data_IF_355157844467
#
_entry.id   IF_355157844467
#
_cell.length_a   1.000
_cell.length_b   1.000
_cell.length_c   1.000
_cell.angle_alpha   90.00
_cell.angle_beta   90.00
_cell.angle_gamma   90.00
#
_symmetry.space_group_name_H-M   'P 1'
#
loop_
_entity.id
_entity.type
_entity.pdbx_description
1 polymer ?
#
# COMPACT_ATOMS: atom_id res chain seq x y z
N UNK A 1 -3.06 39.58 14.44
CA UNK A 1 -4.06 38.85 14.86
C UNK A 1 -4.71 37.35 14.21
N UNK A 2 -4.68 36.38 14.79
CA UNK A 2 -4.62 34.96 14.65
C UNK A 2 -6.12 34.57 14.37
N UNK A 3 -6.63 34.67 13.11
CA UNK A 3 -8.26 33.91 13.00
C UNK A 3 -8.01 32.94 13.34
N UNK A 4 -8.31 32.28 14.17
CA UNK A 4 -8.37 30.55 14.87
C UNK A 4 -9.56 30.35 13.49
N UNK A 5 -9.12 29.57 12.66
CA UNK A 5 -10.18 28.71 11.54
C UNK A 5 -10.85 28.29 12.60
N UNK A 6 -12.63 27.58 12.15
CA UNK A 6 -12.87 26.60 12.74
C UNK A 6 -12.33 25.17 12.13
N UNK A 7 -12.25 24.37 13.05
CA UNK A 7 -12.17 22.94 13.03
C UNK A 7 -12.99 22.78 12.21
N UNK A 8 -13.21 22.11 10.83
CA UNK A 8 -13.88 21.49 10.06
C UNK A 8 -14.44 20.31 11.04
N UNK A 9 -15.68 19.51 11.18
CA UNK A 9 -15.58 18.49 11.32
C UNK A 9 -15.02 17.45 10.35
N UNK A 10 -14.24 16.47 10.65
CA UNK A 10 -14.20 14.90 10.13
C UNK A 10 -15.08 14.72 9.11
N UNK A 11 -14.83 14.75 7.84
CA UNK A 11 -15.50 14.11 7.17
C UNK A 11 -16.35 12.77 7.62
N UNK A 12 -17.60 12.48 6.99
CA UNK A 12 -18.60 11.32 7.35
C UNK A 12 -18.12 10.17 6.11
N UNK A 13 -17.89 8.81 6.89
CA UNK A 13 -18.01 8.06 5.74
C UNK A 13 -19.09 8.11 5.01
N UNK A 14 -19.21 7.17 3.36
CA UNK A 14 -20.19 6.90 2.64
C UNK A 14 -21.78 6.39 3.06
N UNK A 15 -22.59 6.92 3.22
CA UNK A 15 -23.96 6.11 3.71
C UNK A 15 -23.81 4.60 3.40
N UNK A 16 -24.20 3.99 4.21
CA UNK A 16 -24.69 2.56 4.64
C UNK A 16 -22.89 1.87 4.83
N UNK A 17 -21.69 2.70 5.02
CA UNK A 17 -20.52 2.29 5.74
C UNK A 17 -21.03 1.67 6.72
N UNK A 18 -20.20 0.60 7.22
CA UNK A 18 -20.39 -0.19 8.73
C UNK A 18 -20.05 0.51 9.91
N UNK A 19 -20.37 -0.16 10.75
CA UNK A 19 -19.93 0.90 12.44
C UNK A 19 -18.26 0.52 11.95
N UNK A 20 -17.01 1.15 12.92
CA UNK A 20 -16.11 0.95 13.18
C UNK A 20 -15.74 -0.45 13.58
N UNK A 21 -16.39 -0.74 14.70
CA UNK A 21 -16.46 -2.38 15.47
C UNK A 21 -16.99 -3.30 14.67
N UNK A 22 -18.02 -3.28 13.59
CA UNK A 22 -18.03 -4.31 12.32
C UNK A 22 -16.99 -4.02 11.31
N UNK A 23 -16.40 -3.16 10.72
CA UNK A 23 -15.24 -3.35 9.93
C UNK A 23 -14.34 -4.02 10.59
N UNK A 24 -14.08 -3.54 11.89
CA UNK A 24 -12.67 -4.32 12.52
C UNK A 24 -13.03 -5.68 12.63
N UNK A 25 -14.36 -6.69 12.97
CA UNK A 25 -14.57 -7.79 12.83
C UNK A 25 -14.53 -8.50 11.76
N UNK A 26 -14.80 -7.82 10.60
CA UNK A 26 -14.21 -8.32 9.19
C UNK A 26 -13.01 -8.73 9.25
N UNK A 27 -12.06 -7.84 9.46
CA UNK A 27 -10.88 -7.59 9.23
C UNK A 27 -10.10 -8.13 10.06
N UNK A 28 -10.55 -8.23 11.49
CA UNK A 28 -10.32 -10.09 11.97
C UNK A 28 -10.68 -11.31 11.31
N UNK A 29 -11.56 -11.61 10.98
CA UNK A 29 -11.81 -12.28 10.44
C UNK A 29 -11.04 -12.93 9.43
N UNK A 30 -10.66 -11.96 8.08
CA UNK A 30 -9.79 -12.37 7.05
C UNK A 30 -7.95 -12.24 7.66
N UNK A 31 -7.90 -11.93 8.69
CA UNK A 31 -6.61 -11.92 9.31
C UNK A 31 -6.56 -12.86 10.39
N UNK A 32 -7.26 -13.99 10.24
CA UNK A 32 -7.67 -14.88 11.25
C UNK A 32 -6.72 -16.24 11.57
N UNK A 33 -6.08 -16.48 9.79
CA UNK A 33 -5.08 -17.10 9.76
C UNK A 33 -3.49 -16.21 10.46
N UNK A 34 -3.50 -15.58 9.47
CA UNK A 34 -2.27 -15.04 10.07
C UNK A 34 -2.13 -14.35 11.32
N UNK A 35 -3.01 -14.09 12.52
CA UNK A 35 -2.80 -13.56 13.61
C UNK A 35 -2.89 -15.10 14.01
N UNK A 36 -3.36 -16.30 13.68
CA UNK A 36 -2.84 -17.12 14.63
C UNK A 36 -1.47 -18.33 14.25
N UNK A 37 -0.91 -17.66 13.02
CA UNK A 37 0.48 -18.39 13.09
C UNK A 37 1.54 -17.24 13.42
N UNK A 38 1.14 -16.10 13.85
CA UNK A 38 1.89 -14.82 14.11
C UNK A 38 1.67 -15.06 15.97
N UNK A 39 1.00 -15.76 16.92
CA UNK A 39 0.87 -15.91 17.94
C UNK A 39 1.85 -17.42 18.40
N UNK A 40 1.27 -18.61 17.13
CA UNK A 40 2.22 -19.62 17.68
C UNK A 40 3.70 -18.87 17.20
N UNK A 41 4.24 -18.16 16.30
CA UNK A 41 5.67 -17.94 16.12
C UNK A 41 5.67 -16.97 17.54
N UNK A 42 5.13 -15.99 18.34
CA UNK A 42 5.40 -15.04 19.35
C UNK A 42 6.02 -16.57 20.62
N UNK A 43 5.19 -17.98 20.57
CA UNK A 43 5.51 -18.34 21.51
C UNK A 43 6.32 -19.73 21.15
N UNK A 44 6.66 -20.03 20.36
CA UNK A 44 7.67 -20.74 19.40
C UNK A 44 8.90 -20.05 19.25
N UNK A 45 9.14 -19.39 18.34
CA UNK A 45 10.39 -18.66 18.26
C UNK A 45 10.56 -17.48 18.94
N UNK A 46 10.30 -17.53 20.30
CA UNK A 46 10.66 -16.42 21.43
C UNK A 46 12.46 -15.99 21.67
N UNK A 47 12.47 -15.62 22.49
CA UNK A 47 13.92 -14.80 22.52
C UNK A 47 14.62 -16.10 22.71
N UNK A 48 15.95 -16.21 22.19
CA UNK A 48 16.72 -18.05 22.57
C UNK A 48 16.38 -18.87 22.04
N UNK A 49 15.16 -19.09 21.06
CA UNK A 49 14.53 -20.37 20.64
C UNK A 49 15.02 -20.55 19.18
N UNK A 50 16.17 -20.50 18.44
CA UNK A 50 16.34 -21.05 16.92
C UNK A 50 16.37 -19.58 16.41
N UNK A 51 16.49 -19.88 14.98
CA UNK A 51 16.37 -18.62 13.92
C UNK A 51 14.69 -19.25 13.43
N UNK A 52 13.75 -17.91 13.24
CA UNK A 52 12.59 -18.18 12.72
C UNK A 52 13.13 -18.41 10.88
N UNK A 53 13.83 -17.17 10.52
CA UNK A 53 14.43 -17.09 8.72
C UNK A 53 15.07 -18.00 8.23
N UNK A 54 15.09 -18.25 7.01
CA UNK A 54 16.19 -19.50 6.69
C UNK A 54 17.38 -18.30 5.92
N UNK A 55 17.25 -17.11 5.68
CA UNK A 55 18.31 -16.06 5.30
C UNK A 55 18.22 -14.89 5.21
N UNK A 56 17.59 -14.12 6.26
CA UNK A 56 17.33 -12.56 6.79
C UNK A 56 16.40 -12.02 5.87
N UNK A 57 15.59 -12.59 4.65
CA UNK A 57 14.58 -12.30 3.59
C UNK A 57 13.35 -12.29 4.42
N UNK A 58 13.30 -12.51 5.87
CA UNK A 58 11.77 -12.86 6.49
C UNK A 58 11.24 -13.72 6.08
N UNK A 59 11.36 -14.81 4.69
CA UNK A 59 10.57 -15.88 4.78
C UNK A 59 10.97 -17.29 6.05
N UNK A 60 10.04 -17.66 6.53
CA UNK A 60 9.85 -18.82 7.33
C UNK A 60 11.12 -19.99 6.70
N UNK A 61 11.64 -20.27 7.30
CA UNK A 61 12.60 -21.62 6.79
C UNK A 61 11.54 -22.50 6.98
N UNK A 62 12.47 -24.18 5.94
CA UNK A 62 11.59 -25.21 5.66
C UNK A 62 10.87 -25.95 7.35
N UNK A 63 12.22 -25.84 7.67
CA UNK A 63 12.15 -26.42 9.27
C UNK A 63 11.20 -25.81 10.16
N UNK A 64 11.24 -24.60 9.88
CA UNK A 64 10.01 -23.85 10.67
C UNK A 64 8.46 -24.07 10.07
N UNK A 65 8.39 -23.75 8.88
CA UNK A 65 7.15 -23.92 8.33
C UNK A 65 6.50 -25.30 8.44
N UNK A 66 7.56 -26.54 8.54
CA UNK A 66 7.35 -27.79 8.60
C UNK A 66 6.32 -28.11 10.10
N UNK A 67 7.11 -27.27 10.89
CA UNK A 67 7.17 -27.89 12.34
C UNK A 67 5.57 -26.64 12.86
N UNK A 68 5.36 -25.44 12.14
CA UNK A 68 3.98 -24.74 12.45
C UNK A 68 2.84 -25.95 11.96
N UNK A 69 3.32 -26.24 10.60
CA UNK A 69 2.30 -26.91 9.60
C UNK A 69 1.37 -28.12 10.50
N UNK A 70 3.03 -28.97 11.22
CA UNK A 70 2.06 -30.06 11.97
C UNK A 70 1.49 -29.45 13.49
N UNK A 71 1.92 -28.44 13.98
CA UNK A 71 1.67 -27.61 15.51
C UNK A 71 0.28 -27.07 14.99
N UNK A 72 0.08 -26.74 14.25
CA UNK A 72 -1.60 -26.13 13.82
C UNK A 72 -2.23 -26.37 13.19
N UNK A 73 -1.88 -27.51 12.46
CA UNK A 73 -2.71 -28.59 12.14
C UNK A 73 -2.94 -27.83 10.63
N UNK A 74 -1.98 -27.30 10.18
CA UNK A 74 -2.10 -26.63 8.65
C UNK A 74 -1.36 -27.52 7.47
N UNK A 75 -1.42 -27.21 6.39
CA UNK A 75 0.06 -27.12 5.56
C UNK A 75 0.82 -26.00 5.40
N UNK A 76 2.18 -26.80 4.88
CA UNK A 76 3.25 -26.17 4.86
C UNK A 76 2.85 -24.75 3.92
N UNK A 77 2.19 -24.52 3.10
CA UNK A 77 1.62 -23.97 2.16
C UNK A 77 1.17 -22.84 2.99
N UNK A 78 0.00 -23.17 3.87
CA UNK A 78 -1.11 -22.06 4.42
C UNK A 78 -0.48 -21.32 5.45
N UNK A 79 0.83 -21.83 5.93
CA UNK A 79 1.56 -21.10 6.80
C UNK A 79 2.27 -20.40 6.21
N UNK A 80 3.32 -20.30 5.34
CA UNK A 80 3.68 -19.59 4.58
C UNK A 80 3.24 -18.54 4.21
N UNK A 81 2.00 -18.57 3.36
CA UNK A 81 0.65 -17.63 2.92
C UNK A 81 0.15 -16.90 4.30
N UNK A 82 -0.14 -17.44 5.32
CA UNK A 82 -0.29 -16.91 6.77
C UNK A 82 0.39 -15.96 7.27
N UNK A 83 1.79 -16.55 7.09
CA UNK A 83 3.16 -15.67 7.78
C UNK A 83 3.53 -14.32 7.10
N UNK A 84 3.42 -14.90 5.47
CA UNK A 84 3.62 -13.40 5.15
C UNK A 84 2.50 -12.80 5.10
N UNK A 85 1.04 -12.90 4.56
CA UNK A 85 0.15 -11.82 5.44
C UNK A 85 0.69 -11.41 6.94
N UNK A 86 0.73 -12.20 7.98
CA UNK A 86 0.93 -11.76 9.19
C UNK A 86 2.24 -10.75 9.17
N UNK A 87 3.43 -10.94 8.43
CA UNK A 87 4.25 -9.90 8.21
C UNK A 87 3.86 -8.55 7.11
N UNK A 88 2.85 -8.70 6.41
CA UNK A 88 2.70 -7.33 5.91
C UNK A 88 1.41 -6.58 6.76
N UNK A 89 0.24 -7.42 7.04
CA UNK A 89 -0.05 -6.60 8.09
C UNK A 89 0.40 -6.07 9.54
N UNK A 90 1.80 -6.34 9.50
CA UNK A 90 2.40 -5.56 10.98
C UNK A 90 2.16 -6.40 12.25
N UNK A 91 1.65 -7.88 12.02
CA UNK A 91 1.29 -8.77 13.11
C UNK A 91 2.66 -9.12 13.90
N UNK A 92 3.35 -9.83 12.77
CA UNK A 92 4.64 -10.11 13.04
C UNK A 92 5.73 -8.97 12.56
N UNK A 93 7.20 -8.80 13.24
CA UNK A 93 8.37 -8.07 13.22
C UNK A 93 9.42 -8.54 13.00
N UNK A 94 9.86 -9.10 12.30
CA UNK A 94 11.18 -9.65 11.84
C UNK A 94 12.50 -9.10 11.66
N UNK A 95 13.25 -9.41 12.62
CA UNK A 95 14.51 -8.92 12.69
C UNK A 95 15.80 -9.79 12.83
N UNK A 96 16.55 -9.65 11.32
CA UNK A 96 17.24 -10.63 10.52
C UNK A 96 16.79 -12.15 10.75
N UNK A 97 17.44 -12.73 11.53
CA UNK A 97 17.12 -14.55 11.83
C UNK A 97 16.01 -14.35 12.85
N UNK A 98 15.30 -13.70 13.46
CA UNK A 98 14.47 -13.77 14.83
C UNK A 98 13.05 -12.74 14.58
N UNK A 99 11.65 -13.34 14.76
CA UNK A 99 11.10 -13.05 14.76
C UNK A 99 10.28 -12.64 16.23
N UNK A 100 9.09 -11.42 15.92
CA UNK A 100 8.91 -11.01 17.05
C UNK A 100 7.34 -10.35 16.95
N UNK A 101 5.97 -10.46 18.06
CA UNK A 101 5.28 -10.21 18.27
C UNK A 101 5.05 -8.72 17.25
N UNK A 102 4.34 -8.13 16.47
CA UNK A 102 3.95 -6.74 16.13
C UNK A 102 3.19 -5.79 17.02
N UNK A 103 3.22 -4.73 17.36
CA UNK A 103 2.41 -4.16 18.43
C UNK A 103 1.19 -4.28 18.31
N UNK A 104 0.46 -4.35 16.48
CA UNK A 104 -0.74 -4.87 16.51
C UNK A 104 -1.21 -5.73 17.22
N UNK A 105 -0.50 -7.22 16.81
CA UNK A 105 -0.68 -8.18 17.43
C UNK A 105 -1.42 -8.05 19.40
N UNK A 106 -0.42 -7.51 19.73
CA UNK A 106 -0.33 -6.91 20.89
C UNK A 106 -1.69 -6.06 21.49
N UNK A 107 -2.83 -5.50 20.40
CA UNK A 107 -3.55 -4.91 20.75
C UNK A 107 -4.75 -5.42 20.10
N UNK A 108 -5.12 -6.45 18.74
CA UNK A 108 -5.96 -7.58 18.65
C UNK A 108 -6.77 -7.40 19.30
N UNK A 109 -7.28 -7.82 20.78
CA UNK A 109 -8.66 -7.93 21.18
C UNK A 109 -9.11 -6.42 21.82
N UNK A 110 -8.18 -5.11 21.46
CA UNK A 110 -8.35 -4.20 22.95
C UNK A 110 -8.66 -2.64 21.77
N UNK A 111 -8.53 -2.81 20.50
CA UNK A 111 -8.21 -1.47 19.56
C UNK A 111 -8.33 -2.18 18.27
N UNK A 112 -9.39 -1.33 17.63
CA UNK A 112 -10.16 -1.65 16.35
C UNK A 112 -9.43 -1.03 15.43
N UNK A 113 -8.79 0.28 16.06
CA UNK A 113 -7.90 1.03 14.99
C UNK A 113 -6.67 0.46 14.61
N UNK A 114 -6.10 -0.32 15.57
CA UNK A 114 -5.01 -0.80 15.52
C UNK A 114 -5.14 -2.10 14.29
N UNK A 115 -6.20 -2.87 14.12
CA UNK A 115 -6.69 -4.11 13.62
C UNK A 115 -7.19 -3.44 11.91
N UNK A 116 -7.58 -2.35 12.04
CA UNK A 116 -7.95 -1.81 10.55
C UNK A 116 -6.67 -1.40 10.19
N UNK A 117 -5.43 -0.77 10.93
CA UNK A 117 -4.52 -0.40 10.04
C UNK A 117 -3.78 -1.42 9.53
N UNK A 118 -3.85 -2.69 10.42
CA UNK A 118 -2.87 -3.91 9.79
C UNK A 118 -3.63 -4.27 8.76
N UNK A 119 -5.03 -4.72 8.29
CA UNK A 119 -5.28 -4.99 7.30
C UNK A 119 -5.48 -4.02 6.11
N UNK A 120 -5.49 -2.25 6.29
CA UNK A 120 -4.88 -1.61 5.46
C UNK A 120 -3.84 -1.67 5.21
N UNK A 121 -2.48 -2.17 5.73
CA UNK A 121 -1.48 -2.78 5.45
C UNK A 121 -1.38 -3.70 4.16
N UNK A 122 -1.81 -4.61 4.97
CA UNK A 122 -2.13 -5.64 3.71
C UNK A 122 -2.76 -5.52 2.55
N UNK A 123 -3.51 -4.74 2.38
CA UNK A 123 -4.82 -4.28 1.30
C UNK A 123 -3.50 -3.31 0.33
N UNK A 124 -2.84 -2.64 0.79
CA UNK A 124 -1.81 -1.86 0.24
C UNK A 124 -0.45 -2.51 -0.04
N UNK A 125 -0.18 -3.55 0.23
CA UNK A 125 1.00 -4.97 -0.25
C UNK A 125 0.08 -6.06 -0.59
N UNK A 126 -1.25 -5.72 -1.76
CA UNK A 126 -2.17 -7.18 -2.18
C UNK A 126 -0.99 -7.53 -3.47
N UNK A 127 -0.15 -6.61 -3.60
CA UNK A 127 0.59 -7.67 -5.35
C UNK A 127 1.22 -8.34 -4.40
N UNK A 128 2.41 -8.02 -3.43
CA UNK A 128 2.83 -8.71 -2.59
C UNK A 128 2.60 -9.83 -1.66
N UNK A 129 1.36 -9.68 -1.28
CA UNK A 129 0.59 -10.73 -0.60
C UNK A 129 0.09 -11.86 -1.62
N UNK A 130 -0.29 -12.02 -2.78
CA UNK A 130 -0.21 -12.72 -4.22
C UNK A 130 0.66 -12.26 -4.98
N UNK A 131 1.40 -13.00 -4.94
CA UNK A 131 2.43 -12.32 -6.44
C UNK A 131 1.83 -12.61 -7.69
N UNK A 132 2.42 -11.94 -8.85
CA UNK A 132 2.33 -11.72 -10.24
C UNK A 132 2.60 -13.70 -10.83
N UNK A 133 1.92 -14.03 -11.83
CA UNK A 133 2.21 -14.95 -12.50
C UNK A 133 3.24 -15.35 -13.17
N UNK A 134 4.24 -16.55 -13.11
CA UNK A 134 5.45 -16.86 -14.00
C UNK A 134 5.08 -16.23 -15.75
N UNK A 135 5.99 -15.49 -15.45
CA UNK A 135 6.53 -14.96 -17.11
C UNK A 135 6.02 -13.47 -17.52
N UNK A 136 5.05 -12.74 -16.56
CA UNK A 136 4.67 -11.43 -16.68
C UNK A 136 5.75 -10.79 -16.92
N UNK A 137 6.17 -9.59 -18.01
CA UNK A 137 6.89 -8.59 -18.11
C UNK A 137 6.50 -7.52 -16.54
N UNK A 138 8.05 -7.75 -15.97
CA UNK A 138 7.90 -6.96 -14.71
C UNK A 138 7.20 -5.25 -14.79
N UNK A 139 7.51 -4.44 -15.78
CA UNK A 139 7.26 -3.18 -15.92
C UNK A 139 5.59 -3.14 -16.22
N UNK A 140 5.04 -4.27 -16.65
CA UNK A 140 3.59 -4.04 -17.38
C UNK A 140 2.84 -4.83 -16.15
N UNK A 141 3.31 -5.56 -15.37
CA UNK A 141 3.16 -5.71 -13.06
C UNK A 141 3.07 -4.34 -12.67
N UNK A 142 4.41 -3.49 -13.49
CA UNK A 142 4.39 -2.44 -12.05
C UNK A 142 3.64 -1.32 -12.74
N UNK A 143 3.00 -0.96 -14.05
CA UNK A 143 1.69 -0.33 -14.79
C UNK A 143 0.46 -0.78 -14.42
N UNK A 144 0.21 -1.95 -14.07
CA UNK A 144 -0.90 -2.43 -13.53
C UNK A 144 -1.18 -2.26 -12.23
N UNK A 145 -0.19 -2.55 -11.29
CA UNK A 145 0.03 -1.98 -9.74
C UNK A 145 -0.42 -0.36 -9.51
N UNK A 146 0.45 0.13 -10.33
CA UNK A 146 0.16 2.00 -10.22
C UNK A 146 -1.12 1.96 -10.78
N UNK A 147 -1.89 1.96 -11.78
CA UNK A 147 -3.56 2.19 -12.26
C UNK A 147 -4.56 1.20 -11.21
N UNK A 148 -3.96 0.48 -10.35
CA UNK A 148 -5.07 0.17 -9.41
C UNK A 148 -5.90 0.73 -8.48
N UNK A 149 -5.60 1.81 -8.12
CA UNK A 149 -6.30 3.30 -7.34
C UNK A 149 -6.71 3.81 -7.76
N UNK A 150 -6.95 3.64 -9.62
CA UNK A 150 -8.31 4.43 -10.36
C UNK A 150 -9.73 3.52 -10.55
N UNK A 151 -8.66 2.32 -10.89
CA UNK A 151 -9.79 1.03 -10.90
C UNK A 151 -10.64 0.99 -9.56
N UNK A 152 -10.17 0.78 -8.67
CA UNK A 152 -10.46 1.23 -7.03
C UNK A 152 -11.40 2.08 -6.60
N UNK A 153 -10.88 3.23 -7.10
CA UNK A 153 -12.07 4.36 -6.70
C UNK A 153 -13.40 4.59 -7.90
N UNK A 154 -13.31 4.01 -8.97
CA UNK A 154 -14.30 3.60 -10.07
C UNK A 154 -15.32 2.82 -9.39
N UNK A 155 -14.78 1.50 -9.27
CA UNK A 155 -15.83 0.40 -8.40
C UNK A 155 -16.59 1.16 -7.48
N UNK A 156 -15.81 2.15 -6.36
CA UNK A 156 -16.24 2.61 -4.97
C UNK A 156 -17.31 3.60 -5.63
N UNK A 157 -17.22 4.51 -6.17
CA UNK A 157 -18.16 5.47 -7.30
C UNK A 157 -19.01 4.63 -8.10
N UNK A 158 -19.13 3.55 -8.64
CA UNK A 158 -20.46 2.74 -9.09
C UNK A 158 -21.62 2.12 -7.61
N UNK A 159 -21.03 2.06 -6.64
CA UNK A 159 -21.56 1.60 -5.73
C UNK A 159 -22.37 0.15 -5.93
N UNK A 160 -21.82 -0.27 -6.60
CA UNK A 160 -22.20 -2.04 -6.98
C UNK A 160 -21.20 -3.09 -8.09
N UNK A 161 -21.78 -3.49 -8.27
CA UNK A 161 -21.43 -5.14 -9.15
C UNK A 161 -20.84 -4.21 -10.53
N UNK A 162 -19.42 -4.45 -10.83
CA UNK A 162 -18.96 -3.50 -12.01
C UNK A 162 -18.54 -4.72 -12.86
N UNK A 163 -18.81 -4.56 -14.53
CA UNK A 163 -18.68 -5.70 -15.48
C UNK A 163 -17.01 -5.87 -15.67
N UNK A 164 -16.57 -6.51 -15.39
CA UNK A 164 -15.03 -7.14 -16.05
C UNK A 164 -13.82 -6.26 -16.90
N UNK A 165 -15.20 -6.36 -18.20
CA UNK A 165 -14.61 -5.76 -19.23
C UNK A 165 -14.60 -4.30 -19.32
N UNK A 166 -15.56 -3.56 -18.66
CA UNK A 166 -15.57 -2.35 -17.91
C UNK A 166 -14.49 -1.95 -17.34
N UNK A 167 -14.00 -2.77 -16.59
CA UNK A 167 -12.99 -2.43 -15.65
C UNK A 167 -11.16 -2.48 -16.26
N UNK A 168 -11.94 -3.49 -17.15
CA UNK A 168 -10.30 -3.60 -18.46
C UNK A 168 -10.13 -2.17 -19.50
N UNK A 169 -11.23 -1.97 -19.79
CA UNK A 169 -11.42 -0.81 -20.79
C UNK A 169 -10.52 0.10 -19.72
N UNK A 170 -11.24 0.49 -18.57
CA UNK A 170 -10.59 1.39 -17.47
C UNK A 170 -8.50 1.54 -17.50
N UNK A 171 -8.68 -0.09 -17.61
CA UNK A 171 -6.76 -0.05 -17.25
C UNK A 171 -6.08 -0.32 -18.20
N UNK A 172 -7.40 -0.49 -19.47
CA UNK A 172 -6.78 -0.12 -20.72
C UNK A 172 -5.88 1.51 -21.12
N UNK A 173 -6.94 2.28 -20.63
CA UNK A 173 -7.09 3.58 -20.80
C UNK A 173 -5.94 4.46 -19.48
N UNK A 174 -5.62 3.45 -18.37
CA UNK A 174 -5.06 4.27 -17.32
C UNK A 174 -3.64 3.68 -17.96
N UNK A 175 -3.00 2.56 -18.01
CA UNK A 175 -1.85 1.98 -18.36
C UNK A 175 -1.36 3.07 -19.73
N UNK A 176 -2.46 3.30 -20.48
CA UNK A 176 -1.83 4.02 -22.36
C UNK A 176 -1.39 5.57 -21.38
N UNK A 177 -2.15 5.85 -20.45
CA UNK A 177 -1.80 7.51 -19.89
C UNK A 177 -0.43 7.16 -19.14
N UNK A 178 -0.22 6.50 -18.05
CA UNK A 178 0.45 6.13 -17.88
C UNK A 178 2.10 6.19 -18.30
N UNK A 179 1.84 5.19 -19.73
CA UNK A 179 2.91 5.47 -20.53
C UNK A 179 3.53 6.50 -21.27
N UNK A 180 2.39 7.46 -21.55
CA UNK A 180 2.36 8.72 -22.39
C UNK A 180 3.11 9.66 -20.81
N UNK A 181 2.74 9.88 -19.57
CA UNK A 181 3.12 10.57 -18.74
C UNK A 181 4.79 10.56 -18.20
N UNK A 182 5.03 9.06 -18.65
CA UNK A 182 6.48 8.92 -18.71
C UNK A 182 7.24 9.35 -19.68
N UNK A 183 6.97 9.03 -20.83
CA UNK A 183 7.66 9.79 -22.01
C UNK A 183 7.96 10.59 -21.61
N UNK A 184 7.00 12.30 -21.23
CA UNK A 184 7.19 13.53 -21.05
C UNK A 184 8.11 14.05 -20.08
N UNK A 185 9.40 13.57 -19.41
CA UNK A 185 10.22 13.92 -18.59
C UNK A 185 11.64 13.57 -18.95
N UNK A 186 12.67 14.47 -19.07
CA UNK A 186 12.75 15.81 -18.74
C UNK A 186 13.13 16.82 -19.67
N UNK A 187 12.49 18.00 -19.29
CA UNK A 187 12.95 19.99 -19.29
C UNK A 187 13.80 19.98 -18.46
N UNK A 188 15.50 19.43 -19.58
CA UNK A 188 16.58 20.22 -19.51
C UNK A 188 17.31 20.63 -20.36
N UNK A 189 18.39 21.44 -20.62
CA UNK A 189 18.68 22.05 -21.37
C UNK A 189 19.19 20.94 -22.72
N UNK A 190 18.82 21.26 -23.81
CA UNK A 190 18.31 20.20 -25.21
C UNK A 190 20.05 19.98 -25.52
N UNK A 191 20.19 18.53 -24.79
CA UNK A 191 21.49 18.47 -25.58
C UNK A 191 21.42 18.24 -27.28
N UNK A 192 22.37 18.66 -27.63
CA UNK A 192 22.36 18.29 -29.30
C UNK A 192 21.69 16.96 -29.89
N UNK A 193 21.19 17.19 -30.51
CA UNK A 193 20.07 15.69 -31.11
C UNK A 193 21.02 14.45 -31.76
N UNK A 194 21.01 13.64 -30.68
CA UNK A 194 22.03 12.61 -31.01
C UNK A 194 20.64 11.53 -31.73
N UNK A 195 21.67 10.26 -32.76
CA UNK A 195 20.67 10.04 -33.27
C UNK A 195 18.95 9.20 -32.56
N UNK A 196 17.89 9.30 -32.84
CA UNK A 196 16.43 8.89 -32.20
C UNK A 196 16.31 7.60 -31.94
N UNK A 197 16.14 7.22 -30.59
CA UNK A 197 16.09 5.47 -30.41
C UNK A 197 15.03 5.62 -31.53
N UNK A 198 14.80 4.46 -31.82
CA UNK A 198 13.44 3.97 -32.62
C UNK A 198 12.60 3.50 -31.78
N UNK A 199 11.45 4.42 -31.58
CA UNK A 199 10.40 4.26 -30.54
C UNK A 199 10.24 2.34 -30.39
N UNK A 200 10.59 2.03 -29.14
CA UNK A 200 10.35 0.74 -28.75
C UNK A 200 9.16 0.27 -28.83
N UNK A 201 8.70 -0.35 -29.08
CA UNK A 201 7.51 -1.22 -29.38
C UNK A 201 7.70 -1.92 -28.24
N UNK A 202 7.48 -1.62 -27.03
CA UNK A 202 6.82 -2.11 -25.91
C UNK A 202 5.65 -2.68 -26.42
N UNK A 203 5.40 -3.82 -26.51
CA UNK A 203 4.16 -4.49 -27.67
C UNK A 203 3.08 -5.12 -26.63
N UNK A 204 2.30 -4.87 -27.45
CA UNK A 204 0.70 -5.24 -26.63
C UNK A 204 1.04 -6.47 -25.70
N UNK A 205 1.21 -6.20 -24.30
CA UNK A 205 1.27 -7.13 -23.23
C UNK A 205 -0.70 -7.20 -22.61
N UNK A 206 -1.28 -8.35 -23.08
CA UNK A 206 -2.28 -7.97 -23.11
C UNK A 206 -2.52 -7.95 -21.51
N UNK A 207 -3.28 -7.07 -21.41
CA UNK A 207 -3.78 -6.65 -19.94
C UNK A 207 -4.94 -7.08 -19.29
N UNK A 208 -5.77 -8.37 -20.00
CA UNK A 208 -6.50 -8.86 -19.24
C UNK A 208 -5.78 -10.09 -18.16
N UNK A 209 -5.17 -10.92 -18.79
CA UNK A 209 -4.99 -11.56 -17.75
C UNK A 209 -4.26 -11.49 -16.67
N UNK A 210 -3.67 -9.76 -16.19
CA UNK A 210 -3.38 -9.05 -15.15
C UNK A 210 -4.06 -8.54 -14.41
N UNK A 211 -5.56 -7.79 -15.14
CA UNK A 211 -6.62 -7.40 -14.55
C UNK A 211 -7.26 -8.21 -13.57
N UNK A 212 -6.73 -10.33 -14.45
CA UNK A 212 -7.65 -11.03 -13.52
C UNK A 212 -6.78 -11.40 -12.25
N UNK A 213 -5.60 -11.54 -12.65
CA UNK A 213 -4.80 -11.62 -11.44
C UNK A 213 -5.01 -10.42 -10.05
N UNK A 214 -4.96 -9.27 -10.81
CA UNK A 214 -5.43 -8.09 -9.55
C UNK A 214 -6.57 -8.54 -8.88
N UNK A 215 -7.61 -8.47 -9.54
CA UNK A 215 -8.74 -9.11 -9.12
C UNK A 215 -8.76 -10.15 -8.06
N UNK A 216 -7.97 -11.13 -8.64
CA UNK A 216 -7.73 -12.27 -7.51
C UNK A 216 -6.98 -11.93 -6.19
N UNK A 217 -5.82 -11.14 -6.63
CA UNK A 217 -5.08 -10.72 -5.25
C UNK A 217 -5.97 -9.74 -4.35
N UNK A 218 -6.70 -8.68 -4.89
CA UNK A 218 -7.31 -8.22 -4.35
C UNK A 218 -9.23 -8.71 -3.49
N UNK A 219 -9.17 -9.63 -4.20
CA UNK A 219 -10.32 -10.87 -3.47
C UNK A 219 -9.33 -11.85 -2.45
N UNK A 220 -8.65 -12.27 -2.61
CA UNK A 220 -7.53 -12.84 -1.67
C UNK A 220 -7.39 -11.74 -0.35
N UNK A 221 -7.41 -10.74 -0.29
CA UNK A 221 -7.30 -9.81 0.70
C UNK A 221 -8.49 -9.48 1.22
N UNK A 222 -9.64 -9.34 0.82
CA UNK A 222 -11.06 -9.39 1.14
C UNK A 222 -11.02 -8.51 0.70
N UNK A 223 -10.57 -7.59 -0.18
CA UNK A 223 -10.95 -5.95 -0.68
C UNK A 223 -12.27 -5.95 -1.67
N UNK A 224 -12.39 -7.08 -2.37
CA UNK A 224 -13.38 -7.10 -3.42
C UNK A 224 -13.98 -8.66 -3.65
N UNK A 225 -15.31 -8.69 -3.90
CA UNK A 225 -15.75 -10.18 -4.47
C UNK A 225 -15.32 -10.34 -5.98
N UNK A 226 -15.50 -11.40 -7.00
CA UNK A 226 -15.80 -11.67 -8.33
C UNK A 226 -16.61 -12.55 -7.89
N UNK A 227 -17.29 -12.20 -9.26
CA UNK A 227 -18.89 -12.97 -9.75
C UNK A 227 -19.34 -12.60 -10.63
N UNK A 228 -20.07 -13.80 -11.44
CA UNK A 228 -20.72 -13.71 -12.72
C UNK A 228 -19.80 -12.62 -13.85
N UNK A 229 -18.38 -12.67 -13.79
CA UNK A 229 -18.24 -11.54 -14.54
C UNK A 229 -17.71 -10.24 -13.70
N UNK A 230 -18.05 -10.21 -12.64
CA UNK A 230 -18.36 -8.70 -12.26
C UNK A 230 -17.81 -8.55 -11.06
N UNK A 231 -16.95 -7.87 -10.60
CA UNK A 231 -16.51 -7.38 -9.62
C UNK A 231 -17.07 -5.89 -8.37
N UNK A 232 -17.09 -6.45 -6.97
CA UNK A 232 -18.14 -5.51 -6.26
C UNK A 232 -16.93 -5.29 -4.80
N UNK A 233 -16.64 -3.96 -4.62
CA UNK A 233 -15.94 -4.06 -3.28
C UNK A 233 -16.95 -4.68 -2.18
N UNK A 234 -16.32 -5.38 -1.17
CA UNK A 234 -16.37 -5.51 0.29
C UNK A 234 -16.77 -4.30 1.11
N UNK A 235 -17.84 -3.96 2.03
CA UNK A 235 -17.70 -3.11 2.95
C UNK A 235 -16.18 -2.74 3.25
N UNK A 236 -15.25 -3.56 3.63
CA UNK A 236 -14.02 -3.49 4.23
C UNK A 236 -13.14 -2.42 2.72
N UNK A 237 -13.58 -3.29 1.91
CA UNK A 237 -12.70 -2.25 0.82
C UNK A 237 -13.02 -0.90 0.37
N UNK A 238 -14.33 -1.21 0.33
CA UNK A 238 -15.15 0.17 -0.12
C UNK A 238 -14.90 1.42 1.88
N UNK A 239 -14.96 1.06 2.08
CA UNK A 239 -13.97 1.77 3.59
C UNK A 239 -12.45 1.81 3.81
N UNK A 240 -11.90 1.53 3.34
CA UNK A 240 -10.40 1.44 2.68
C UNK A 240 -10.36 2.72 1.60
N UNK A 241 -10.91 1.70 0.32
CA UNK A 241 -10.48 3.25 -0.50
C UNK A 241 -11.35 4.84 -0.77
N UNK A 242 -12.66 4.43 0.50
CA UNK A 242 -13.15 5.68 1.13
C UNK A 242 -11.89 6.70 1.77
N UNK A 243 -11.06 5.64 2.65
CA UNK A 243 -10.20 6.91 3.89
C UNK A 243 -9.02 6.81 2.93
N UNK A 244 -8.67 6.42 2.04
CA UNK A 244 -7.48 6.74 0.62
C UNK A 244 -7.76 7.96 -0.02
N UNK A 245 -8.76 8.14 -0.97
CA UNK A 245 -9.54 9.56 -1.27
C UNK A 245 -9.42 10.89 -0.15
N UNK A 246 -10.17 10.27 0.93
CA UNK A 246 -10.31 10.93 2.15
C UNK A 246 -8.66 12.02 2.15
N UNK A 247 -7.95 11.45 2.43
CA UNK A 247 -6.88 11.40 2.59
C UNK A 247 -5.68 12.34 1.31
N UNK A 248 -6.59 12.04 0.11
CA UNK A 248 -5.89 12.73 -1.19
C UNK A 248 -6.49 14.29 -1.19
N UNK A 249 -7.99 14.03 -0.50
CA UNK A 249 -8.53 15.48 -0.29
C UNK A 249 -8.35 16.00 0.54
N UNK A 250 -8.16 15.73 1.77
CA UNK A 250 -7.36 16.08 3.41
C UNK A 250 -5.81 17.08 2.19
N UNK A 251 -5.22 16.09 2.01
CA UNK A 251 -3.76 16.57 1.10
C UNK A 251 -3.98 17.34 0.66
N UNK A 252 -5.11 17.53 -0.89
CA UNK A 252 -5.42 18.55 -1.67
C UNK A 252 -5.36 20.00 -0.82
N UNK A 253 -6.43 19.91 0.19
CA UNK A 253 -6.31 21.03 1.19
C UNK A 253 -5.42 21.64 2.31
N UNK A 254 -4.10 21.17 1.83
CA UNK A 254 -3.24 21.35 2.53
C UNK A 254 -3.32 22.97 2.96
N UNK A 255 -3.11 23.59 4.08
CA UNK A 255 -3.11 24.97 4.36
C UNK A 255 -1.74 25.50 3.97
N UNK A 256 -0.98 25.22 3.86
CA UNK A 256 0.48 25.43 3.64
C UNK A 256 0.61 25.65 1.62
N UNK A 257 -0.34 24.95 0.69
CA UNK A 257 -0.22 24.97 -0.36
C UNK A 257 1.03 23.95 -1.10
N UNK A 258 1.82 23.00 -0.50
CA UNK A 258 3.34 22.23 -0.86
C UNK A 258 3.30 21.28 -1.61
N UNK A 259 1.69 20.63 -1.49
CA UNK A 259 0.93 20.02 -2.44
C UNK A 259 1.59 19.83 -3.76
N UNK A 260 1.82 20.85 -4.79
CA UNK A 260 1.92 21.03 -5.99
C UNK A 260 3.81 20.93 -5.87
N UNK A 261 4.54 21.17 -4.74
CA UNK A 261 5.85 21.76 -5.13
C UNK A 261 6.78 20.59 -5.14
N UNK A 262 8.23 20.55 -5.77
CA UNK A 262 9.00 19.57 -5.47
C UNK A 262 9.56 19.36 -3.98
N UNK A 263 9.86 18.48 -3.33
CA UNK A 263 10.62 17.89 -2.20
C UNK A 263 10.93 18.56 -1.51
N UNK A 264 11.99 19.24 -1.89
CA UNK A 264 13.36 20.53 -1.03
C UNK A 264 12.16 21.78 -0.55
N UNK A 265 11.33 22.21 -1.64
CA UNK A 265 10.83 23.19 -1.34
C UNK A 265 9.49 22.78 -0.17
N UNK A 266 8.53 21.61 -0.48
CA UNK A 266 7.97 21.23 0.76
C UNK A 266 8.54 21.21 2.13
N UNK A 267 9.71 20.58 2.33
CA UNK A 267 10.50 20.59 3.23
C UNK A 267 11.07 21.76 3.62
N UNK A 268 11.58 22.77 3.09
CA UNK A 268 12.02 24.01 3.34
C UNK A 268 10.56 25.06 4.03
N UNK A 269 8.90 24.40 3.22
CA UNK A 269 7.95 25.19 3.95
C UNK A 269 7.47 24.57 5.27
N UNK A 270 8.12 23.07 5.36
CA UNK A 270 7.27 22.20 6.68
C UNK A 270 8.66 22.72 8.14
N UNK A 271 9.83 23.61 7.79
CA UNK A 271 11.21 23.62 8.31
C UNK A 271 10.38 24.73 9.99
N UNK A 272 9.60 25.85 10.23
CA UNK A 272 8.61 26.21 10.75
C UNK A 272 7.45 25.70 11.27
N UNK A 273 7.09 24.77 11.16
CA UNK A 273 6.26 24.10 11.53
C UNK A 273 6.45 22.94 12.93
N UNK A 274 5.35 23.08 13.50
CA UNK A 274 5.26 21.91 14.28
C UNK A 274 5.26 20.65 14.00
N UNK A 275 5.78 19.47 14.70
CA UNK A 275 6.61 17.97 14.55
C UNK A 275 5.24 17.37 14.14
N UNK A 276 3.58 17.38 14.28
CA UNK A 276 2.70 17.17 14.10
C UNK A 276 1.85 17.74 12.56
N UNK A 277 2.13 19.06 12.68
CA UNK A 277 1.85 20.09 11.56
C UNK A 277 2.63 19.23 9.99
N UNK A 278 4.18 19.57 10.28
CA UNK A 278 5.10 19.49 9.35
C UNK A 278 4.44 17.54 8.96
N UNK A 279 4.58 16.56 10.16
CA UNK A 279 4.06 15.63 9.69
C UNK A 279 2.67 14.97 8.80
N UNK A 280 1.21 16.06 9.20
CA UNK A 280 0.23 16.32 8.55
C UNK A 280 0.50 16.55 6.85
N UNK A 281 1.49 17.75 7.18
CA UNK A 281 1.82 18.27 5.01
C UNK A 281 3.05 17.06 4.86
N UNK A 282 3.63 16.22 5.30
CA UNK A 282 4.10 15.23 4.74
C UNK A 282 3.23 13.90 4.59
N UNK A 283 2.01 13.75 5.01
CA UNK A 283 1.13 12.84 4.37
C UNK A 283 0.61 13.40 3.15
N UNK A 284 0.24 14.96 3.15
CA UNK A 284 -0.38 15.50 2.27
C UNK A 284 0.05 15.45 0.84
N UNK A 285 1.35 15.58 0.84
CA UNK A 285 2.60 15.86 -0.29
C UNK A 285 2.27 14.24 -0.99
N UNK A 286 2.98 13.35 0.25
CA UNK A 286 3.00 12.12 -0.33
C UNK A 286 1.47 11.24 -1.14
N UNK A 287 0.47 11.63 -0.23
CA UNK A 287 -0.70 11.23 -1.15
C UNK A 287 -1.47 11.75 -2.33
N UNK A 288 -0.55 12.69 -2.71
CA UNK A 288 -0.70 13.28 -3.85
C UNK A 288 0.01 13.21 -5.28
N UNK A 289 1.17 11.82 -4.89
CA UNK A 289 2.17 11.78 -5.79
C UNK A 289 2.12 10.18 -5.89
N UNK A 290 2.24 9.46 -7.26
CA UNK A 290 3.16 8.59 -7.28
C UNK A 290 4.34 7.77 -6.32
N UNK A 291 4.35 6.86 -5.28
CA UNK A 291 5.33 6.77 -4.26
C UNK A 291 6.56 6.15 -4.86
N UNK A 292 6.82 5.84 -5.92
CA UNK A 292 8.33 5.78 -6.71
C UNK A 292 8.72 7.18 -6.68
N UNK A 293 8.38 7.92 -7.59
CA UNK A 293 8.76 9.98 -7.78
C UNK A 293 8.76 10.17 -6.46
N UNK A 294 7.63 10.21 -5.84
CA UNK A 294 7.86 10.83 -3.73
C UNK A 294 9.29 10.37 -3.79
N UNK A 295 9.08 8.92 -3.18
CA UNK A 295 10.56 8.86 -2.28
C UNK A 295 11.99 9.02 -3.22
N UNK A 296 11.70 8.98 -4.48
CA UNK A 296 13.40 9.22 -5.07
C UNK A 296 13.20 10.63 -4.93
N UNK A 297 12.60 12.05 -5.00
CA UNK A 297 12.70 13.31 -4.35
C UNK A 297 12.96 13.30 -3.33
N UNK A 298 12.28 12.61 -2.18
CA UNK A 298 12.58 12.63 -0.71
C UNK A 298 14.32 11.90 -0.61
N UNK A 299 14.45 10.98 -1.08
CA UNK A 299 15.42 10.27 -1.16
C UNK A 299 16.97 11.21 -2.03
N UNK A 300 16.81 12.05 -2.64
CA UNK A 300 17.24 13.65 -3.65
C UNK A 300 17.83 14.24 -2.59
N UNK A 301 16.80 14.69 -1.73
CA UNK A 301 16.59 15.80 -0.87
C UNK A 301 17.43 15.61 0.57
N UNK A 302 17.11 14.11 0.71
CA UNK A 302 18.04 13.28 1.36
C UNK A 302 19.66 13.19 1.91
N UNK A 303 19.97 13.11 0.25
CA UNK A 303 21.38 13.50 -0.39
C UNK A 303 22.37 14.74 -0.29
N UNK A 304 21.38 15.80 -0.67
CA UNK A 304 21.88 17.20 -0.68
C UNK A 304 22.65 17.66 0.42
N UNK A 305 23.36 19.03 0.38
CA UNK A 305 24.05 19.44 1.04
C UNK A 305 23.54 20.24 2.12
N UNK A 306 22.50 20.34 2.38
CA UNK A 306 21.59 21.09 3.18
C UNK A 306 20.95 20.02 4.60
N UNK A 307 22.08 19.85 5.47
CA UNK A 307 21.57 19.00 6.89
C UNK A 307 20.29 19.33 7.32
N UNK A 308 19.77 20.20 7.08
CA UNK A 308 18.55 20.39 7.78
C UNK A 308 17.37 19.98 6.76
N UNK A 309 17.38 20.15 5.68
CA UNK A 309 16.30 19.35 4.62
C UNK A 309 16.45 18.02 5.21
N UNK A 310 17.88 17.35 4.98
CA UNK A 310 18.25 15.93 5.05
C UNK A 310 17.88 15.22 6.39
N UNK A 311 17.45 15.79 7.43
CA UNK A 311 17.27 15.59 8.76
C UNK A 311 15.30 15.46 8.53
N UNK A 312 14.82 16.89 7.62
CA UNK A 312 13.49 16.25 7.26
C UNK A 312 13.03 15.41 6.49
N UNK A 313 13.90 14.85 5.66
CA UNK A 313 13.80 14.18 4.24
C UNK A 313 13.73 13.03 4.75
N UNK A 314 14.35 12.15 5.67
CA UNK A 314 14.50 11.09 6.60
C UNK A 314 12.82 11.37 7.61
N UNK A 315 12.77 12.00 8.17
CA UNK A 315 11.63 12.22 9.00
C UNK A 315 10.34 11.87 8.13
N UNK A 316 10.03 12.91 6.87
CA UNK A 316 9.24 12.27 5.60
C UNK A 316 9.32 11.32 4.97
N UNK A 317 10.17 10.07 4.93
CA UNK A 317 9.93 9.17 4.66
C UNK A 317 9.83 8.20 5.44
N UNK A 318 9.94 8.38 6.90
CA UNK A 318 9.35 7.41 8.13
C UNK A 318 7.49 7.71 8.11
N UNK A 319 7.21 8.78 6.89
CA UNK A 319 5.67 9.04 7.21
C UNK A 319 4.90 8.00 6.28
N UNK A 320 5.38 7.74 5.11
CA UNK A 320 5.69 6.60 4.54
C UNK A 320 5.45 4.83 5.08
#
# INVERSE_FOLDING_TARGET
>A
MNQRRPRRPAPRPPEGTPARSELARMARSGLAGAARVARWADSALGPGRGSATADGKATLSDATADQAARELGLTTAQVRADWDTARLAGLVEVHGDSARPGWRLRAWNRDDSAVLRGWVALFDAWSLAHPEPAGEEPAAVAEVVSAMPQVLSFLQLSAGPVPVDQLLDLLEQRVTELRTERCEVPYGPRLEPGPQPVPDVTADTPLAPLLDWALHALASVGALTCGDGQATLTPLGNWAVWVKLEQICVAAQSPAGNIEQPAEDMLRGCAQLRPNAARAEYRAWLAARPVGSAVAELLAAARGEDALLRGLAFDALRVV
#
